data_IF_200167334767
#
_entry.id   IF_200167334767
#
_cell.length_a   1.000
_cell.length_b   1.000
_cell.length_c   1.000
_cell.angle_alpha   90.00
_cell.angle_beta   90.00
_cell.angle_gamma   90.00
#
_symmetry.space_group_name_H-M   'P 1'
#
loop_
_entity.id
_entity.type
_entity.pdbx_description
1 polymer ?
#
# COMPACT_ATOMS: atom_id res chain seq x y z
N UNK A 1 -10.59 -10.94 27.87
CA UNK A 1 -9.88 -12.27 27.22
C UNK A 1 -10.81 -12.06 26.14
N UNK A 2 -9.55 -11.52 24.88
CA UNK A 2 -9.97 -11.52 23.65
C UNK A 2 -10.38 -12.95 23.11
N UNK A 3 -11.41 -13.16 22.83
CA UNK A 3 -11.33 -14.23 21.18
C UNK A 3 -10.38 -14.23 20.08
N UNK A 4 -9.88 -14.75 20.08
CA UNK A 4 -8.94 -15.47 19.29
C UNK A 4 -9.91 -15.85 18.14
N UNK A 5 -10.35 -15.07 16.96
CA UNK A 5 -10.62 -15.91 15.87
C UNK A 5 -9.56 -16.35 15.08
N UNK A 6 -8.95 -17.63 15.55
CA UNK A 6 -7.98 -18.08 14.95
C UNK A 6 -8.63 -18.81 13.43
N UNK A 7 -7.73 -18.09 12.43
CA UNK A 7 -7.36 -18.66 11.40
C UNK A 7 -6.53 -19.90 11.57
N UNK A 8 -7.12 -21.34 11.38
CA UNK A 8 -5.79 -22.41 11.04
C UNK A 8 -5.62 -22.48 9.73
N UNK A 9 -4.53 -22.56 9.41
CA UNK A 9 -4.07 -23.15 7.88
C UNK A 9 -4.45 -24.73 7.89
N UNK A 10 -5.07 -25.13 6.60
CA UNK A 10 -5.84 -26.18 6.73
C UNK A 10 -5.03 -27.11 6.48
N UNK A 11 -5.18 -28.70 7.34
CA UNK A 11 -4.14 -29.65 7.69
C UNK A 11 -4.24 -30.30 6.61
N UNK A 12 -2.29 -30.04 6.32
CA UNK A 12 -2.08 -31.20 4.78
C UNK A 12 -2.01 -30.05 4.02
N UNK A 13 -2.14 -29.31 3.37
CA UNK A 13 -1.34 -28.34 2.65
C UNK A 13 -0.47 -26.82 3.25
N UNK A 14 0.68 -27.01 2.55
CA UNK A 14 1.41 -25.83 2.60
C UNK A 14 1.51 -25.02 1.83
N UNK A 15 1.48 -23.45 2.27
CA UNK A 15 1.26 -22.32 1.13
C UNK A 15 2.49 -22.61 0.37
N UNK A 16 2.37 -22.13 -1.19
CA UNK A 16 2.90 -21.82 -1.80
C UNK A 16 3.96 -20.85 -1.74
N UNK A 17 3.83 -20.09 -0.99
CA UNK A 17 4.98 -18.90 -0.67
C UNK A 17 3.83 -18.11 0.75
N UNK A 18 4.94 -17.34 1.62
CA UNK A 18 3.95 -16.12 2.37
C UNK A 18 4.65 -15.15 2.52
N UNK A 19 4.28 -14.17 2.39
CA UNK A 19 5.31 -12.76 3.11
C UNK A 19 4.53 -11.85 3.93
N UNK A 20 5.23 -11.33 4.97
CA UNK A 20 4.60 -10.27 5.84
C UNK A 20 4.32 -8.69 5.05
N UNK A 21 3.27 -8.27 5.73
CA UNK A 21 2.40 -7.13 5.29
C UNK A 21 2.57 -6.15 6.39
N UNK A 22 2.82 -4.91 6.12
CA UNK A 22 2.66 -3.63 7.06
C UNK A 22 2.62 -2.62 6.25
N UNK A 23 1.83 -1.73 6.49
CA UNK A 23 1.57 -0.32 6.12
C UNK A 23 1.12 0.73 6.74
N UNK A 24 1.81 2.07 6.56
CA UNK A 24 1.56 3.73 7.19
C UNK A 24 2.69 3.55 8.69
N UNK A 25 3.57 3.05 8.37
CA UNK A 25 4.43 2.95 9.89
C UNK A 25 4.38 4.96 10.18
N UNK A 26 4.58 5.51 9.62
CA UNK A 26 4.72 6.79 9.50
C UNK A 26 5.23 7.64 10.74
N UNK A 27 6.59 6.77 10.79
CA UNK A 27 7.19 7.34 12.15
C UNK A 27 7.65 9.03 11.98
N UNK A 28 7.56 9.51 13.19
CA UNK A 28 8.21 10.81 13.39
C UNK A 28 8.64 11.08 14.75
N UNK A 29 9.90 11.82 15.10
CA UNK A 29 9.99 11.82 16.51
C UNK A 29 9.84 12.88 17.57
N UNK A 30 7.60 13.12 17.35
CA UNK A 30 7.18 14.67 18.05
C UNK A 30 6.59 13.38 18.52
N UNK A 31 5.78 14.31 19.49
CA UNK A 31 4.69 13.57 20.41
C UNK A 31 3.61 13.75 19.55
N UNK A 32 2.61 11.86 20.07
CA UNK A 32 1.46 11.88 19.67
C UNK A 32 0.68 12.92 19.27
N UNK A 33 -0.27 12.92 18.05
CA UNK A 33 -1.12 13.79 17.87
C UNK A 33 -2.58 13.08 17.13
N UNK A 34 -3.32 13.60 16.19
CA UNK A 34 -4.58 13.00 15.80
C UNK A 34 -4.53 13.71 14.24
N UNK A 35 -5.68 13.01 13.36
CA UNK A 35 -5.86 13.18 12.08
C UNK A 35 -6.57 13.91 11.99
N UNK A 36 -7.36 14.78 10.58
CA UNK A 36 -8.27 15.77 10.81
C UNK A 36 -9.24 15.44 11.53
N UNK A 37 -9.64 14.02 11.55
CA UNK A 37 -11.25 13.43 11.94
C UNK A 37 -11.03 13.74 13.64
N UNK A 38 -9.57 13.25 13.61
CA UNK A 38 -9.57 13.44 15.90
C UNK A 38 -9.13 12.07 15.73
N UNK A 39 -8.59 11.55 14.77
CA UNK A 39 -7.95 9.74 14.86
C UNK A 39 -7.09 9.80 15.31
N UNK A 40 -6.68 8.63 16.77
CA UNK A 40 -5.31 9.24 17.56
C UNK A 40 -3.93 8.68 16.72
N UNK A 41 -2.77 9.31 16.43
CA UNK A 41 -1.38 9.10 15.74
C UNK A 41 -0.54 8.95 16.90
N UNK A 42 0.71 8.01 16.82
CA UNK A 42 1.30 7.27 17.80
C UNK A 42 2.44 7.50 17.00
N UNK A 43 2.70 8.66 16.63
CA UNK A 43 4.52 8.74 15.68
C UNK A 43 5.46 7.97 16.26
N UNK A 44 6.03 8.39 17.52
CA UNK A 44 7.22 7.49 17.78
C UNK A 44 6.71 5.78 18.38
N UNK A 45 5.71 5.80 18.19
CA UNK A 45 5.73 4.15 18.61
C UNK A 45 5.47 3.44 17.50
N UNK A 46 4.91 3.78 16.49
CA UNK A 46 4.86 3.22 15.25
C UNK A 46 5.93 2.68 14.73
N UNK A 47 7.10 2.71 15.35
CA UNK A 47 8.43 1.77 14.92
C UNK A 47 8.72 1.03 15.47
N UNK A 48 7.93 0.93 16.87
CA UNK A 48 8.00 -0.40 17.55
C UNK A 48 6.92 -1.20 16.85
N UNK A 49 5.85 -0.99 16.27
CA UNK A 49 4.95 -1.83 16.08
C UNK A 49 5.62 -2.95 14.54
N UNK A 50 6.50 -2.06 13.77
CA UNK A 50 7.52 -2.48 12.71
C UNK A 50 8.70 -3.38 13.62
N UNK A 51 9.03 -3.22 14.56
CA UNK A 51 10.38 -3.78 15.13
C UNK A 51 9.73 -5.11 15.63
N UNK A 52 8.32 -5.24 15.84
CA UNK A 52 7.76 -6.38 16.41
C UNK A 52 7.65 -7.68 15.03
N UNK A 53 6.60 -6.63 14.21
CA UNK A 53 6.34 -7.42 13.04
C UNK A 53 8.03 -8.09 12.08
N UNK A 54 9.05 -7.15 12.43
CA UNK A 54 10.69 -7.77 12.31
C UNK A 54 11.07 -8.97 12.68
N UNK A 55 10.67 -8.57 13.88
CA UNK A 55 10.89 -9.90 14.91
C UNK A 55 10.21 -11.19 15.00
N UNK A 56 8.70 -11.35 14.92
CA UNK A 56 7.74 -11.85 13.96
C UNK A 56 8.18 -12.70 12.93
N UNK A 57 8.15 -12.14 12.22
CA UNK A 57 8.99 -12.29 10.38
C UNK A 57 10.37 -12.95 10.62
N UNK A 58 11.60 -12.75 11.37
CA UNK A 58 12.71 -13.72 11.51
C UNK A 58 12.63 -14.77 12.19
N UNK A 59 11.21 -14.80 13.19
CA UNK A 59 10.58 -16.37 13.94
C UNK A 59 10.12 -17.34 12.39
N UNK A 60 9.12 -16.41 11.70
CA UNK A 60 8.56 -17.18 10.77
C UNK A 60 9.44 -17.94 9.70
N UNK A 61 9.77 -19.15 9.80
CA UNK A 61 10.98 -20.15 9.21
C UNK A 61 10.85 -20.59 7.60
N UNK A 62 9.28 -20.31 7.06
CA UNK A 62 8.94 -20.29 5.81
C UNK A 62 8.07 -18.65 4.95
N UNK A 63 8.96 -18.05 5.72
CA UNK A 63 8.34 -16.28 5.23
C UNK A 63 9.21 -16.14 4.33
N UNK A 64 8.80 -15.49 2.85
CA UNK A 64 9.53 -15.85 1.69
C UNK A 64 10.17 -14.61 1.72
N UNK A 65 8.95 -13.24 1.60
CA UNK A 65 9.61 -11.83 1.79
C UNK A 65 8.41 -10.73 2.37
N UNK A 66 9.15 -9.42 2.28
CA UNK A 66 8.00 -8.68 3.19
C UNK A 66 7.45 -7.37 2.35
N UNK A 67 6.47 -7.07 2.42
CA UNK A 67 5.71 -5.49 1.52
C UNK A 67 5.69 -4.38 2.99
N UNK A 68 6.47 -3.58 2.76
CA UNK A 68 6.00 -1.93 3.23
C UNK A 68 4.58 -1.47 2.27
N UNK A 69 3.79 -1.24 2.50
CA UNK A 69 2.71 -0.68 2.02
C UNK A 69 2.58 0.75 1.57
N UNK A 70 3.86 1.47 2.24
CA UNK A 70 3.79 2.99 1.70
C UNK A 70 4.04 3.56 2.82
N UNK A 71 4.49 5.17 2.51
CA UNK A 71 3.96 6.01 4.10
C UNK A 71 5.03 5.47 5.29
N UNK A 72 6.00 5.65 5.10
CA UNK A 72 7.73 4.84 6.14
C UNK A 72 7.60 6.25 7.00
N UNK A 73 7.38 7.46 7.05
CA UNK A 73 7.63 8.74 7.60
C UNK A 73 6.55 9.54 7.42
N UNK A 74 6.01 10.34 9.09
CA UNK A 74 4.78 11.11 8.30
C UNK A 74 5.16 12.55 8.37
N UNK A 75 4.35 13.48 7.44
CA UNK A 75 4.34 14.56 6.87
C UNK A 75 4.76 15.72 7.85
N UNK A 76 4.58 14.92 8.93
CA UNK A 76 5.11 16.05 10.34
C UNK A 76 6.58 16.06 10.37
N UNK A 77 6.45 15.39 10.06
CA UNK A 77 8.44 14.99 10.44
C UNK A 77 9.36 16.64 10.42
N UNK A 78 9.77 16.82 11.48
CA UNK A 78 10.42 18.33 11.46
C UNK A 78 11.62 18.51 10.29
N UNK A 79 11.48 19.83 9.75
CA UNK A 79 12.45 19.96 8.68
C UNK A 79 13.57 19.37 8.75
N UNK A 80 14.28 19.31 7.82
CA UNK A 80 15.75 18.56 8.12
C UNK A 80 15.79 17.12 8.63
N UNK A 81 14.82 16.90 9.15
CA UNK A 81 15.10 15.30 9.78
C UNK A 81 14.58 14.35 8.84
N UNK A 82 13.82 14.38 7.95
CA UNK A 82 13.24 13.61 6.87
C UNK A 82 14.14 12.31 6.63
N UNK A 83 15.30 13.10 6.24
CA UNK A 83 16.23 12.07 5.74
C UNK A 83 16.40 10.87 7.01
N UNK A 84 17.07 11.15 7.90
CA UNK A 84 16.84 10.49 9.41
C UNK A 84 16.21 9.55 9.51
N UNK A 85 15.06 9.87 9.26
CA UNK A 85 14.13 9.43 10.09
C UNK A 85 13.76 8.40 9.26
N UNK A 86 13.78 8.82 7.84
CA UNK A 86 13.61 7.25 6.43
C UNK A 86 14.81 6.39 6.75
N UNK A 87 15.76 6.97 6.92
CA UNK A 87 16.85 6.00 7.34
C UNK A 87 16.95 5.29 8.54
N UNK A 88 16.08 5.51 9.83
CA UNK A 88 16.23 5.00 11.09
C UNK A 88 15.13 3.95 10.62
N UNK A 89 13.97 4.72 10.27
CA UNK A 89 12.70 3.74 9.66
C UNK A 89 13.50 1.99 8.87
N UNK A 90 14.20 2.78 7.32
CA UNK A 90 14.62 1.68 6.55
C UNK A 90 15.99 0.95 7.54
N UNK A 91 16.75 1.24 8.23
CA UNK A 91 17.15 0.36 9.36
C UNK A 91 16.60 -0.26 9.70
N UNK A 92 15.79 -0.54 10.74
CA UNK A 92 14.46 -1.25 10.95
C UNK A 92 14.02 -2.45 9.93
N UNK A 93 13.56 -2.13 8.92
CA UNK A 93 13.57 -2.86 7.80
C UNK A 93 14.35 -3.95 7.36
N UNK A 94 15.97 -3.20 7.38
CA UNK A 94 16.91 -4.10 6.99
C UNK A 94 17.18 -5.20 7.99
N UNK A 95 16.87 -5.15 9.04
CA UNK A 95 16.74 -6.43 10.18
C UNK A 95 16.18 -7.50 9.73
N UNK A 96 15.47 -7.33 8.49
CA UNK A 96 14.73 -8.67 8.20
C UNK A 96 15.28 -9.73 7.52
N UNK A 97 15.55 -10.83 8.07
CA UNK A 97 15.79 -11.84 7.48
C UNK A 97 15.77 -12.50 5.86
N UNK A 98 14.97 -11.49 5.37
CA UNK A 98 14.18 -11.87 3.96
C UNK A 98 14.06 -10.33 3.04
N UNK A 99 14.29 -10.59 2.08
CA UNK A 99 13.76 -9.05 0.85
C UNK A 99 12.82 -8.33 1.57
N UNK A 100 12.91 -7.61 1.26
CA UNK A 100 11.72 -5.88 1.83
C UNK A 100 11.34 -5.43 0.68
N UNK A 101 9.92 -5.39 -0.07
CA UNK A 101 9.74 -4.51 -0.94
C UNK A 101 8.75 -3.52 -0.55
N UNK A 102 9.38 -2.78 -0.84
CA UNK A 102 8.70 -0.98 -0.80
C UNK A 102 7.69 -0.47 -1.65
N UNK A 103 6.37 0.10 -0.99
CA UNK A 103 5.81 0.95 -1.81
C UNK A 103 6.14 2.61 -1.61
N UNK A 104 5.91 3.51 -2.19
CA UNK A 104 6.12 5.12 -1.84
C UNK A 104 4.03 5.27 -1.38
N UNK A 105 4.14 6.29 -0.83
CA UNK A 105 3.10 7.09 0.01
C UNK A 105 3.31 8.52 -0.09
N UNK A 106 1.94 9.07 0.02
CA UNK A 106 2.25 10.57 0.03
C UNK A 106 3.16 11.24 1.19
N UNK A 107 2.74 10.11 2.23
CA UNK A 107 3.83 11.11 3.58
C UNK A 107 5.46 10.88 2.49
N UNK A 108 5.61 9.70 2.48
CA UNK A 108 6.90 9.44 1.79
C UNK A 108 7.57 10.79 1.02
N UNK A 109 6.58 11.22 0.45
CA UNK A 109 6.78 12.05 -1.12
C UNK A 109 6.36 13.58 -0.37
N UNK A 110 6.04 13.79 0.37
CA UNK A 110 6.03 14.90 1.61
C UNK A 110 7.75 15.53 2.16
N UNK A 111 7.88 14.25 2.24
CA UNK A 111 9.47 13.60 3.11
C UNK A 111 10.52 14.31 2.10
N UNK A 112 11.03 13.40 1.33
CA UNK A 112 11.97 12.98 0.34
C UNK A 112 11.29 13.07 -1.61
N UNK A 113 12.42 14.02 -2.27
CA UNK A 113 12.27 13.76 -3.71
C UNK A 113 12.34 12.66 -3.87
N UNK A 114 11.76 11.60 -5.18
CA UNK A 114 12.28 10.69 -5.76
C UNK A 114 13.48 9.99 -6.25
N UNK A 115 14.49 10.83 -6.57
CA UNK A 115 15.70 10.72 -6.64
C UNK A 115 16.44 10.32 -5.57
N UNK A 116 16.17 10.74 -4.43
CA UNK A 116 17.03 10.18 -2.85
C UNK A 116 15.77 9.29 -2.33
N UNK A 117 14.99 9.34 -2.18
CA UNK A 117 14.03 7.95 -1.77
C UNK A 117 14.12 7.00 -2.48
N UNK A 118 14.12 6.72 -3.10
CA UNK A 118 14.11 5.55 -4.81
C UNK A 118 14.90 4.29 -4.44
N UNK A 119 16.28 5.06 -4.54
CA UNK A 119 17.44 4.12 -3.82
C UNK A 119 17.73 4.22 -2.61
N UNK A 120 17.32 4.76 -1.79
CA UNK A 120 17.36 4.54 -0.17
C UNK A 120 16.16 3.25 0.34
N UNK A 121 15.23 2.70 -0.63
CA UNK A 121 14.58 2.22 -0.30
C UNK A 121 14.60 0.74 -1.38
N UNK A 122 15.50 0.67 -1.74
CA UNK A 122 15.85 -0.51 -3.33
C UNK A 122 14.89 -0.43 -3.91
N UNK A 123 14.19 0.71 -4.56
CA UNK A 123 13.18 0.33 -5.23
C UNK A 123 13.57 0.27 -6.82
N UNK A 124 13.28 -0.68 -7.17
CA UNK A 124 14.23 -0.66 -8.67
C UNK A 124 13.84 -0.34 -10.11
N UNK A 125 12.71 0.82 -9.59
CA UNK A 125 12.02 1.82 -10.99
C UNK A 125 13.34 2.44 -11.65
N UNK A 126 12.89 3.08 -12.91
CA UNK A 126 13.83 3.59 -13.51
C UNK A 126 13.66 5.37 -14.07
N UNK A 127 14.34 6.31 -13.87
CA UNK A 127 14.07 7.42 -13.34
C UNK A 127 13.14 8.13 -13.26
N UNK A 128 13.35 7.72 -11.79
CA UNK A 128 11.99 7.98 -10.66
C UNK A 128 10.82 7.09 -10.12
N UNK A 129 10.44 6.50 -11.43
CA UNK A 129 9.14 5.88 -11.63
C UNK A 129 9.40 4.70 -10.28
N UNK A 130 8.18 3.88 -9.52
CA UNK A 130 8.14 3.45 -8.57
C UNK A 130 7.73 2.06 -8.71
N UNK A 131 6.86 2.29 -9.91
CA UNK A 131 6.14 1.01 -10.10
C UNK A 131 7.23 -0.19 -10.99
N UNK A 132 6.87 -1.67 -10.50
CA UNK A 132 7.40 -2.99 -10.83
C UNK A 132 7.02 -4.10 -10.85
N UNK A 133 7.22 -5.35 -10.77
CA UNK A 133 6.82 -6.51 -10.54
C UNK A 133 7.56 -7.60 -10.57
N UNK A 134 7.42 -8.30 -9.78
CA UNK A 134 8.10 -9.88 -9.94
C UNK A 134 7.66 -10.80 -9.63
N UNK A 135 8.06 -12.19 -9.95
CA UNK A 135 7.11 -13.38 -9.50
C UNK A 135 8.30 -14.39 -8.49
N UNK A 136 7.32 -14.37 -7.33
CA UNK A 136 8.09 -14.94 -6.07
C UNK A 136 7.89 -16.80 -6.14
N UNK A 137 6.86 -17.21 -7.14
CA UNK A 137 6.42 -18.79 -7.41
C UNK A 137 6.51 -18.58 -9.09
N UNK A 138 6.40 -19.84 -9.98
CA UNK A 138 6.44 -19.87 -11.20
C UNK A 138 4.80 -19.47 -11.34
N UNK A 139 3.86 -19.85 -10.27
CA UNK A 139 2.57 -19.64 -9.94
C UNK A 139 1.46 -17.76 -10.23
N UNK A 140 2.91 -17.07 -9.41
CA UNK A 140 2.28 -16.12 -8.94
C UNK A 140 3.35 -14.86 -9.46
N UNK A 141 2.49 -13.49 -9.76
CA UNK A 141 3.25 -12.29 -10.08
C UNK A 141 2.54 -11.56 -8.95
N UNK A 142 3.45 -10.78 -8.59
CA UNK A 142 3.33 -9.50 -7.21
C UNK A 142 3.47 -8.31 -8.90
N UNK A 143 2.54 -7.23 -8.47
CA UNK A 143 2.34 -6.17 -9.61
C UNK A 143 2.48 -5.24 -8.32
N UNK A 144 3.44 -4.44 -8.52
CA UNK A 144 3.39 -3.04 -7.56
C UNK A 144 3.44 -1.54 -8.46
N UNK A 145 2.05 -0.94 -8.28
CA UNK A 145 1.75 0.31 -9.06
C UNK A 145 2.47 1.53 -8.17
N UNK A 146 2.72 2.56 -8.84
CA UNK A 146 2.85 4.17 -8.04
C UNK A 146 1.58 5.07 -8.33
N UNK A 147 0.86 4.73 -7.29
CA UNK A 147 -0.45 5.84 -7.48
C UNK A 147 -0.14 7.23 -7.67
N UNK A 148 1.34 7.48 -7.69
CA UNK A 148 1.85 8.97 -7.31
C UNK A 148 2.16 9.74 -8.71
N UNK A 149 2.32 8.70 -9.61
CA UNK A 149 2.83 8.37 -11.09
C UNK A 149 2.02 10.20 -11.69
N UNK A 150 1.12 10.60 -11.90
CA UNK A 150 0.34 11.96 -11.84
C UNK A 150 -0.13 12.16 -10.46
N UNK A 151 0.55 12.80 -9.71
CA UNK A 151 0.05 13.45 -8.42
C UNK A 151 0.60 15.07 -8.16
N UNK A 152 0.14 15.91 -7.50
CA UNK A 152 0.51 17.29 -7.13
C UNK A 152 1.88 17.26 -6.18
N UNK A 153 2.32 16.18 -6.11
CA UNK A 153 3.46 15.66 -5.02
C UNK A 153 4.85 14.82 -5.55
N UNK A 154 6.06 14.97 -5.06
CA UNK A 154 6.50 14.05 -4.98
C UNK A 154 8.02 14.17 -6.50
N UNK A 155 6.89 14.55 -7.40
CA UNK A 155 7.76 15.43 -8.75
C UNK A 155 8.11 16.25 -8.28
N UNK A 156 9.42 16.88 -9.02
CA UNK A 156 9.70 18.25 -9.33
C UNK A 156 8.56 19.09 -9.36
N UNK A 157 8.08 20.34 -9.37
CA UNK A 157 7.31 21.40 -9.56
C UNK A 157 7.31 21.62 -10.68
N UNK A 158 8.33 21.88 -11.86
CA UNK A 158 8.06 21.99 -13.31
C UNK A 158 7.92 20.54 -14.26
N UNK A 159 7.88 19.54 -13.14
CA UNK A 159 7.49 18.25 -14.45
C UNK A 159 6.40 17.63 -14.85
N UNK A 160 6.18 17.33 -16.01
CA UNK A 160 4.61 17.36 -16.69
C UNK A 160 3.95 16.39 -16.50
N UNK A 161 4.33 15.78 -15.36
CA UNK A 161 3.30 14.59 -14.48
C UNK A 161 2.62 15.65 -13.37
N UNK A 162 3.56 16.43 -12.66
CA UNK A 162 2.81 17.60 -11.41
C UNK A 162 2.12 18.72 -12.46
N UNK A 163 2.81 19.24 -13.35
CA UNK A 163 1.76 19.73 -13.89
C UNK A 163 0.03 19.50 -14.60
N UNK A 164 0.08 18.40 -15.01
CA UNK A 164 -1.14 17.66 -15.33
C UNK A 164 -2.21 17.37 -13.84
N UNK A 165 -1.09 16.72 -13.27
CA UNK A 165 -1.98 17.13 -12.02
C UNK A 165 -2.77 18.20 -11.18
N UNK A 166 -2.02 18.91 -11.26
CA UNK A 166 -2.32 20.25 -10.76
C UNK A 166 -3.81 20.35 -11.76
N UNK A 167 -3.41 20.49 -13.14
CA UNK A 167 -4.69 21.38 -14.03
C UNK A 167 -5.73 19.97 -13.80
N UNK A 168 -5.29 18.97 -13.32
CA UNK A 168 -6.48 17.81 -13.10
C UNK A 168 -7.23 18.34 -12.08
N UNK A 169 -6.75 18.77 -10.52
CA UNK A 169 -7.09 19.05 -9.67
C UNK A 169 -7.75 20.51 -9.59
N UNK A 170 -7.51 21.73 -10.24
CA UNK A 170 -7.89 22.73 -10.60
C UNK A 170 -9.07 22.56 -11.41
N UNK A 171 -9.49 21.62 -11.91
CA UNK A 171 -10.60 21.17 -12.62
C UNK A 171 -11.69 20.56 -11.72
N UNK A 172 -10.90 19.88 -11.21
CA UNK A 172 -11.88 18.43 -10.17
C UNK A 172 -12.54 19.00 -8.68
N UNK A 173 -11.24 19.59 -8.42
CA UNK A 173 -11.38 20.05 -6.69
C UNK A 173 -11.47 21.47 -6.18
N UNK A 174 -12.77 22.60 -6.60
CA UNK A 174 -12.85 23.85 -6.22
C UNK A 174 -12.41 24.22 -5.04
N UNK A 175 -11.59 23.49 -4.35
CA UNK A 175 -11.80 24.11 -2.92
C UNK A 175 -10.18 24.91 -3.18
N UNK A 176 -9.40 26.32 -2.43
CA UNK A 176 -8.18 26.63 -2.16
C UNK A 176 -7.19 25.94 -1.54
N UNK A 177 -7.76 24.53 -0.48
CA UNK A 177 -6.75 24.13 -0.30
C UNK A 177 -7.18 23.04 -0.72
N UNK A 178 -6.42 22.32 -1.80
CA UNK A 178 -6.89 20.71 -2.25
C UNK A 178 -6.64 19.84 -1.56
N UNK A 179 -6.15 19.37 -0.27
CA UNK A 179 -6.33 18.43 0.66
C UNK A 179 -7.89 18.31 0.98
N UNK A 180 -8.54 19.50 1.06
CA UNK A 180 -9.88 19.68 1.41
C UNK A 180 -10.92 19.13 0.76
N UNK A 181 -11.65 17.59 1.00
CA UNK A 181 -12.37 17.19 0.07
C UNK A 181 -14.02 18.24 0.65
N UNK A 182 -13.91 19.22 1.14
CA UNK A 182 -15.51 19.91 1.58
C UNK A 182 -15.97 19.93 0.17
N UNK A 183 -17.44 19.76 0.02
CA UNK A 183 -18.62 20.01 -1.42
C UNK A 183 -18.56 18.93 -2.44
N UNK A 184 -17.50 18.12 -2.30
CA UNK A 184 -17.26 17.30 -3.38
C UNK A 184 -18.36 16.22 -2.90
N UNK A 185 -18.88 15.27 -3.82
CA UNK A 185 -20.03 14.70 -3.42
C UNK A 185 -19.45 12.80 -3.97
N UNK A 186 -19.94 11.70 -3.55
CA UNK A 186 -19.59 10.42 -3.22
C UNK A 186 -17.93 10.36 -4.22
N UNK A 187 -17.91 9.74 -4.92
CA UNK A 187 -16.24 9.23 -5.26
C UNK A 187 -15.75 10.30 -5.63
N UNK A 188 -16.04 11.55 -6.33
CA UNK A 188 -15.21 12.40 -6.54
C UNK A 188 -14.74 13.52 -4.91
N UNK A 189 -14.85 13.08 -4.32
CA UNK A 189 -14.62 12.78 -2.83
C UNK A 189 -12.87 12.94 -2.52
N UNK A 190 -12.54 11.78 -3.86
CA UNK A 190 -11.30 11.36 -3.98
C UNK A 190 -10.10 12.51 -4.49
N UNK A 191 -10.67 13.32 -5.40
CA UNK A 191 -9.93 14.26 -5.91
C UNK A 191 -9.30 14.99 -5.42
N UNK A 192 -8.35 14.79 -4.26
CA UNK A 192 -7.58 15.75 -3.16
C UNK A 192 -6.07 15.55 -3.52
N UNK A 193 -5.48 16.28 -3.00
CA UNK A 193 -3.89 16.68 -3.43
C UNK A 193 -3.01 15.67 -2.11
N UNK A 194 -3.60 14.92 -1.26
CA UNK A 194 -2.79 13.95 -0.85
C UNK A 194 -3.07 12.12 -1.79
N UNK A 195 -4.10 12.75 -2.69
CA UNK A 195 -3.78 10.99 -3.63
C UNK A 195 -3.14 11.53 -4.87
N UNK A 196 -3.40 10.67 -5.77
CA UNK A 196 -2.88 10.57 -7.11
C UNK A 196 -3.55 9.27 -8.18
N UNK A 197 -3.14 9.67 -9.42
CA UNK A 197 -3.63 8.87 -10.34
C UNK A 197 -1.99 7.90 -10.99
N UNK A 198 -2.82 6.49 -11.40
CA UNK A 198 -1.49 6.07 -12.47
C UNK A 198 -1.67 6.70 -14.09
N UNK A 199 -0.40 6.97 -14.46
CA UNK A 199 -0.52 7.31 -15.61
C UNK A 199 -0.54 6.46 -16.71
N UNK A 200 -1.05 6.90 -18.07
CA UNK A 200 -0.72 6.33 -19.55
C UNK A 200 0.33 5.20 -19.75
N UNK A 201 1.86 5.76 -19.54
CA UNK A 201 2.61 4.45 -19.95
C UNK A 201 2.74 3.65 -18.74
N UNK A 202 2.17 3.70 -17.39
CA UNK A 202 2.61 2.51 -16.53
C UNK A 202 1.06 2.11 -16.95
N UNK A 203 -0.27 2.57 -17.13
CA UNK A 203 -1.30 1.67 -17.44
C UNK A 203 -0.92 0.52 -18.78
N UNK A 204 -0.45 1.34 -19.39
CA UNK A 204 -0.33 0.45 -20.70
C UNK A 204 0.79 -0.51 -20.58
N UNK A 205 2.04 -0.05 -19.48
CA UNK A 205 2.50 -1.41 -19.19
C UNK A 205 1.79 -2.40 -17.81
N UNK A 206 0.89 -1.66 -17.37
CA UNK A 206 0.04 -3.14 -16.31
C UNK A 206 -0.81 -4.19 -17.40
N UNK A 207 -1.38 -3.63 -18.64
CA UNK A 207 -2.13 -4.31 -19.59
C UNK A 207 -1.09 -4.96 -20.18
N UNK A 208 0.23 -4.26 -20.47
CA UNK A 208 1.04 -5.74 -21.01
C UNK A 208 1.58 -7.00 -19.84
N UNK A 209 1.89 -6.42 -18.31
CA UNK A 209 2.52 -7.35 -17.63
C UNK A 209 1.06 -8.12 -17.14
N UNK A 210 -0.13 -7.94 -17.22
CA UNK A 210 -1.50 -8.75 -16.90
C UNK A 210 -1.36 -9.65 -18.60
N UNK A 211 -1.04 -9.42 -19.80
CA UNK A 211 -1.55 -9.94 -20.41
C UNK A 211 -0.33 -11.66 -20.46
N UNK A 212 1.33 -10.68 -20.00
CA UNK A 212 1.95 -12.10 -20.18
C UNK A 212 2.08 -12.73 -18.77
N UNK A 213 1.16 -12.16 -17.38
CA UNK A 213 1.10 -12.87 -16.39
C UNK A 213 -0.26 -14.01 -17.11
N UNK A 214 -1.12 -13.65 -18.12
CA UNK A 214 -1.93 -14.58 -18.19
C UNK A 214 -1.70 -15.48 -18.85
N UNK A 215 -0.85 -15.67 -20.39
CA UNK A 215 0.45 -16.12 -21.13
C UNK A 215 0.95 -17.05 -20.19
N UNK A 216 1.42 -16.56 -19.22
CA UNK A 216 2.26 -17.51 -18.33
C UNK A 216 1.41 -18.28 -17.35
N UNK A 217 0.11 -18.12 -17.22
CA UNK A 217 -0.89 -19.16 -16.16
C UNK A 217 -0.45 -18.81 -14.92
N UNK A 218 0.02 -17.37 -14.40
CA UNK A 218 0.28 -16.83 -13.50
C UNK A 218 -0.76 -16.24 -12.75
N UNK A 219 -1.13 -16.66 -11.52
CA UNK A 219 -2.18 -15.55 -10.37
C UNK A 219 -1.61 -14.27 -10.08
N UNK A 220 -2.14 -12.84 -10.32
CA UNK A 220 -1.64 -11.84 -9.61
C UNK A 220 -2.07 -11.35 -8.75
N UNK A 221 -1.27 -10.55 -8.11
CA UNK A 221 -1.66 -10.13 -6.57
C UNK A 221 -1.32 -8.80 -7.03
N UNK A 222 -2.18 -7.38 -6.71
CA UNK A 222 -2.13 -5.72 -7.43
C UNK A 222 -1.80 -4.83 -6.04
N UNK A 223 -0.48 -4.63 -6.10
CA UNK A 223 -0.46 -3.75 -4.59
C UNK A 223 -0.42 -2.16 -5.27
N UNK A 224 -0.72 -1.71 -4.11
CA UNK A 224 -0.56 -0.22 -4.30
C UNK A 224 -1.09 1.01 -3.39
N UNK A 225 -0.18 2.06 -2.82
CA UNK A 225 -0.54 2.82 -1.17
C UNK A 225 -1.74 2.34 -1.20
N UNK A 226 -2.52 3.37 -2.46
CA UNK A 226 -3.66 4.08 -2.55
C UNK A 226 -4.76 3.18 -3.14
N UNK A 227 -6.08 3.26 -2.42
CA UNK A 227 -6.86 1.60 -2.77
C UNK A 227 -7.79 1.92 -4.24
N UNK A 228 -8.57 1.28 -4.77
CA UNK A 228 -9.28 0.78 -5.65
C UNK A 228 -10.69 0.67 -5.66
N UNK A 229 -10.77 0.27 -4.63
CA UNK A 229 -12.67 0.00 -4.01
C UNK A 229 -13.21 0.72 -2.67
N UNK A 230 -14.26 1.62 -2.62
CA UNK A 230 -15.03 2.09 -2.04
C UNK A 230 -15.82 1.71 -1.49
N UNK A 231 -15.73 0.42 -0.99
CA UNK A 231 -16.13 -0.97 -0.32
C UNK A 231 -14.91 -0.86 0.76
N UNK A 232 -13.86 -1.51 0.28
CA UNK A 232 -13.13 -1.25 0.79
C UNK A 232 -12.29 -0.46 1.96
N UNK A 233 -12.51 0.86 1.44
CA UNK A 233 -11.78 1.93 1.80
C UNK A 233 -12.78 3.00 1.97
N UNK A 234 -12.65 4.39 2.86
CA UNK A 234 -13.04 5.30 2.26
C UNK A 234 -13.28 6.04 0.82
N UNK A 235 -14.15 6.77 0.49
CA UNK A 235 -14.18 7.73 -1.31
C UNK A 235 -13.01 8.29 -1.01
N UNK A 236 -12.44 9.17 0.32
CA UNK A 236 -11.58 10.05 0.02
C UNK A 236 -10.11 9.55 -0.19
N UNK A 237 -9.79 8.29 -0.08
CA UNK A 237 -8.71 7.62 -0.30
C UNK A 237 -8.71 7.30 -1.48
N UNK A 238 -9.23 7.28 -2.42
CA UNK A 238 -9.12 6.23 -3.80
C UNK A 238 -8.56 6.56 -4.23
N UNK A 239 -7.53 6.06 -5.45
CA UNK A 239 -6.68 6.35 -6.59
C UNK A 239 -7.69 7.44 -7.45
N UNK A 240 -7.12 8.26 -8.16
CA UNK A 240 -7.61 9.33 -8.67
C UNK A 240 -8.93 8.41 -9.79
N UNK A 241 -8.06 8.00 -10.63
CA UNK A 241 -8.46 7.03 -12.09
C UNK A 241 -8.43 5.46 -11.77
N UNK A 242 -9.17 4.80 -10.72
CA UNK A 242 -9.17 3.94 -10.09
C UNK A 242 -10.25 3.05 -10.73
N UNK A 243 -10.99 3.53 -11.80
CA UNK A 243 -12.03 3.16 -12.92
C UNK A 243 -11.19 2.60 -14.21
N UNK A 244 -10.05 3.68 -14.24
CA UNK A 244 -9.30 3.56 -15.45
C UNK A 244 -8.15 1.94 -15.20
N UNK A 245 -7.71 1.74 -13.87
CA UNK A 245 -7.29 0.78 -13.55
C UNK A 245 -8.40 -0.68 -13.31
N UNK A 246 -8.91 -0.40 -12.72
CA UNK A 246 -10.05 -1.31 -12.78
C UNK A 246 -10.35 -1.70 -14.01
N UNK A 247 -10.96 -0.60 -15.26
CA UNK A 247 -11.14 -1.68 -16.67
C UNK A 247 -10.02 -2.25 -16.94
N UNK A 248 -8.53 -2.26 -16.65
CA UNK A 248 -7.85 -2.74 -17.16
C UNK A 248 -7.78 -3.86 -16.48
N UNK A 249 -7.89 -4.09 -14.89
CA UNK A 249 -7.50 -5.68 -14.16
C UNK A 249 -9.05 -6.31 -14.72
N UNK A 250 -9.99 -5.86 -15.03
CA UNK A 250 -11.38 -6.36 -15.16
C UNK A 250 -11.54 -7.59 -16.45
N UNK A 251 -10.51 -7.35 -17.54
CA UNK A 251 -10.13 -7.62 -18.24
C UNK A 251 -9.06 -8.97 -18.58
N UNK A 252 -8.70 -9.40 -17.40
CA UNK A 252 -7.76 -10.39 -17.10
C UNK A 252 -8.18 -11.06 -15.59
N UNK A 253 -8.59 -12.53 -15.98
CA UNK A 253 -9.48 -13.54 -14.37
C UNK A 253 -8.01 -14.05 -13.78
N UNK A 254 -6.69 -13.76 -14.56
CA UNK A 254 -5.09 -14.00 -13.65
C UNK A 254 -5.52 -12.63 -12.72
N UNK A 255 -5.55 -11.51 -12.41
CA UNK A 255 -6.04 -10.61 -11.42
C UNK A 255 -6.60 -11.60 -9.92
N UNK A 256 -6.13 -11.88 -8.90
CA UNK A 256 -6.95 -12.21 -7.74
C UNK A 256 -7.28 -11.28 -6.98
N UNK A 257 -6.29 -10.25 -6.06
CA UNK A 257 -6.57 -9.42 -5.32
C UNK A 257 -5.63 -8.14 -5.37
N UNK A 258 -6.46 -7.09 -5.05
CA UNK A 258 -5.30 -5.95 -5.06
C UNK A 258 -5.39 -5.26 -3.27
N UNK A 259 -4.25 -5.35 -2.87
CA UNK A 259 -3.71 -4.91 -1.68
C UNK A 259 -3.43 -3.19 -1.99
N UNK A 260 -3.63 -2.65 -0.95
CA UNK A 260 -3.56 -1.01 -0.18
C UNK A 260 -2.93 -1.00 0.92
N UNK A 261 -3.22 0.56 1.36
CA UNK A 261 -2.67 0.91 2.39
C UNK A 261 -3.83 2.60 2.73
N UNK A 262 -3.13 3.46 2.84
CA UNK A 262 -3.62 4.75 3.14
C UNK A 262 -5.15 4.79 4.09
N UNK A 263 -5.72 3.98 3.49
CA UNK A 263 -7.05 4.06 4.52
C UNK A 263 -6.53 3.24 5.69
N UNK A 264 -6.53 4.37 6.50
CA UNK A 264 -5.24 3.94 8.02
C UNK A 264 -6.75 2.77 8.86
N UNK A 265 -8.08 2.80 8.20
CA UNK A 265 -8.88 2.05 9.15
C UNK A 265 -8.91 0.71 8.82
N UNK A 266 -8.52 0.52 7.18
CA UNK A 266 -8.53 -0.90 6.28
C UNK A 266 -9.93 -1.03 6.34
N UNK A 267 -10.45 -2.02 5.31
CA UNK A 267 -11.39 -2.99 5.15
C UNK A 267 -11.11 -3.86 3.86
N UNK A 268 -12.22 -5.07 3.61
CA UNK A 268 -12.13 -5.75 2.87
C UNK A 268 -13.74 -5.77 1.73
N UNK A 269 -13.67 -6.00 0.33
CA UNK A 269 -14.42 -6.05 -0.25
C UNK A 269 -13.89 -7.25 -0.98
N UNK A 270 -15.38 -7.95 -2.42
CA UNK A 270 -15.27 -8.98 -3.55
C UNK A 270 -15.91 -8.13 -4.09
N UNK A 271 -15.14 -7.71 -5.37
CA UNK A 271 -15.98 -6.71 -6.84
C UNK A 271 -16.73 -7.90 -7.16
N UNK A 272 -17.80 -7.17 -8.19
CA UNK A 272 -18.51 -8.29 -9.05
C UNK A 272 -17.63 -9.13 -10.37
N UNK A 273 -16.32 -8.93 -10.02
CA UNK A 273 -15.53 -9.82 -11.05
C UNK A 273 -14.75 -11.06 -10.20
N UNK A 274 -15.02 -10.91 -8.90
CA UNK A 274 -14.56 -11.86 -8.01
C UNK A 274 -12.93 -11.56 -7.75
N UNK A 275 -12.48 -10.08 -7.88
CA UNK A 275 -11.83 -9.46 -7.13
C UNK A 275 -11.58 -9.39 -5.65
N UNK A 276 -10.41 -9.58 -5.03
CA UNK A 276 -10.92 -9.35 -3.45
C UNK A 276 -9.47 -7.71 -3.28
N UNK A 277 -10.42 -7.00 -2.63
CA UNK A 277 -9.63 -6.03 -2.34
C UNK A 277 -9.36 -5.85 -0.40
N UNK A 278 -8.46 -5.49 -0.35
CA UNK A 278 -8.02 -5.41 0.93
C UNK A 278 -7.24 -3.89 1.39
N UNK A 279 -7.55 -2.99 2.00
CA UNK A 279 -6.90 -1.83 2.56
C UNK A 279 -6.42 -2.37 4.25
N UNK A 280 -5.40 -2.10 4.45
CA UNK A 280 -4.44 -2.64 6.04
C UNK A 280 -4.50 -1.40 6.67
N UNK A 281 -4.74 -2.05 7.99
CA UNK A 281 -4.66 -0.80 8.91
C UNK A 281 -3.28 -0.32 9.35
N UNK A 282 -3.30 1.00 9.45
CA UNK A 282 -2.10 1.45 9.85
C UNK A 282 -1.39 1.41 10.90
N UNK A 283 0.05 1.01 11.27
CA UNK A 283 1.45 0.87 12.07
C UNK A 283 0.84 2.05 12.68
N UNK A 284 0.73 3.83 12.57
CA UNK A 284 0.86 4.47 13.00
C UNK A 284 0.05 5.25 13.81
N UNK A 285 -1.63 4.27 13.80
CA UNK A 285 -2.87 4.50 14.37
C UNK A 285 -3.31 3.58 15.59
N UNK A 286 -1.79 2.18 16.06
CA UNK A 286 -1.59 1.50 17.12
C UNK A 286 -1.49 2.43 18.32
N UNK A 287 -2.40 2.18 19.64
CA UNK A 287 -2.31 2.55 20.73
C UNK A 287 -0.46 1.80 21.36
N UNK A 288 -0.40 1.79 22.16
CA UNK A 288 0.97 1.48 22.75
C UNK A 288 0.33 0.22 23.41
N UNK A 289 0.91 -0.71 22.78
CA UNK A 289 1.07 -2.57 23.18
C UNK A 289 0.01 -3.16 22.61
N UNK A 290 -0.10 -2.63 20.93
CA UNK A 290 -1.66 -3.40 20.52
C UNK A 290 -0.79 -3.12 18.97
N UNK A 291 -0.96 -3.86 17.61
CA UNK A 291 -0.18 -3.66 16.60
C UNK A 291 -0.54 -3.67 15.50
N UNK A 292 -0.17 -3.54 14.08
CA UNK A 292 -0.92 -3.66 12.81
C UNK A 292 -0.54 -4.31 12.21
N UNK A 293 0.26 -4.90 11.48
CA UNK A 293 0.87 -5.84 10.74
C UNK A 293 1.07 -7.59 10.64
N UNK A 294 0.94 -8.16 9.50
CA UNK A 294 0.46 -9.10 9.46
C UNK A 294 1.26 -10.28 8.61
N UNK A 295 1.05 -11.47 8.16
CA UNK A 295 1.83 -12.24 6.94
C UNK A 295 0.56 -12.98 6.12
N UNK A 296 0.69 -12.97 4.93
CA UNK A 296 -0.24 -13.65 3.71
C UNK A 296 0.26 -14.61 3.99
N UNK A 297 -0.76 -16.04 3.80
CA UNK A 297 -0.18 -17.26 2.96
C UNK A 297 -0.44 -17.52 1.70
N UNK A 298 -0.31 -17.43 0.87
CA UNK A 298 -0.42 -17.66 -0.65
C UNK A 298 -0.93 -19.35 -0.87
N UNK A 299 -1.89 -19.54 -1.30
CA UNK A 299 -2.44 -21.05 -1.79
C UNK A 299 -2.63 -20.85 -3.36
N UNK A 300 -3.04 -22.20 -4.08
CA UNK A 300 -3.49 -22.23 -5.27
C UNK A 300 -4.88 -21.40 -6.03
N UNK A 301 -5.65 -21.64 -4.70
CA UNK A 301 -7.37 -21.11 -4.50
C UNK A 301 -7.68 -20.28 -3.23
N UNK A 302 -6.71 -19.71 -2.41
CA UNK A 302 -6.71 -18.89 -1.76
C UNK A 302 -5.56 -18.00 -0.88
N UNK A 303 -5.51 -16.82 -0.40
CA UNK A 303 -4.94 -16.17 0.43
C UNK A 303 -5.71 -16.11 1.37
N UNK A 304 -4.66 -16.22 2.75
CA UNK A 304 -5.05 -16.65 4.04
C UNK A 304 -4.33 -15.38 4.39
N UNK A 305 -4.59 -14.05 5.02
CA UNK A 305 -4.10 -13.05 6.04
C UNK A 305 -4.27 -13.71 7.50
N UNK A 306 -3.05 -13.00 8.17
CA UNK A 306 -3.05 -13.56 9.45
C UNK A 306 -2.55 -12.23 9.89
N UNK A 307 -3.48 -11.65 10.32
CA UNK A 307 -3.25 -10.00 11.25
C UNK A 307 -3.09 -10.01 12.59
N UNK A 308 -1.92 -9.07 13.42
CA UNK A 308 -2.25 -8.81 14.86
C UNK A 308 -2.92 -7.57 15.34
N UNK A 309 -3.54 -7.98 16.15
CA UNK A 309 -4.85 -6.81 16.64
C UNK A 309 -5.19 -6.14 16.04
N UNK A 310 -4.68 -4.94 15.57
CA UNK A 310 -6.24 -4.35 15.07
C UNK A 310 -5.95 -4.59 13.06
N UNK A 311 -5.05 -5.40 12.98
CA UNK A 311 -5.13 -5.96 11.62
C UNK A 311 -5.78 -6.93 11.21
N UNK A 312 -7.09 -6.88 10.59
CA UNK A 312 -8.28 -8.08 10.61
C UNK A 312 -7.51 -9.38 9.93
N UNK A 313 -7.52 -10.38 10.60
CA UNK A 313 -7.67 -11.76 9.49
C UNK A 313 -8.72 -11.70 8.63
N UNK A 314 -7.82 -12.67 7.19
CA UNK A 314 -8.72 -11.84 6.33
C UNK A 314 -8.15 -13.28 5.19
N UNK A 315 -9.80 -14.09 4.65
CA UNK A 315 -9.53 -14.79 3.78
C UNK A 315 -10.24 -14.98 2.72
N UNK A 316 -9.00 -14.94 1.51
CA UNK A 316 -9.91 -14.72 -0.05
C UNK A 316 -9.71 -15.79 -0.84
N UNK A 317 -10.64 -16.51 -0.96
CA UNK A 317 -10.88 -17.61 -1.46
C UNK A 317 -11.28 -17.43 -3.35
N UNK A 318 -10.39 -17.90 -4.40
CA UNK A 318 -11.28 -17.25 -5.42
C UNK A 318 -11.81 -18.09 -6.10
N UNK A 319 -12.54 -17.26 -6.99
CA UNK A 319 -13.56 -18.23 -7.61
C UNK A 319 -13.13 -18.78 -8.68
N UNK A 320 -13.72 -20.32 -9.28
CA UNK A 320 -12.84 -21.40 -9.54
C UNK A 320 -12.96 -20.75 -11.39
#
# INVERSE_FOLDING_TARGET
MGLTNGLASPPGKKPLFSFGIISDVQYADIPDGHSFHGVPRYYRHSIHVLQRAIQEWNSHQDLNFVINFGDIVDGKCPPGQSLDAVKKVNYEFQKSNRPVYHLIGNHCLYNLPRDKLLPLLKIPGVNGLAYYDFSPSPEYRIVVLDGYDISAIGWPQGHPKTLKALEFLEKKNPNSDKNSPEGLQGLDRRFVMFNGAVGREQLEWLDGTLQDATKLKQKVIVCCHLPFDDVASDQEALLWNYDEVMNIIHQYNCVKACLSGHDHRGGYSIDSHGVHHRSFEAALECPPDTDAYGHIDVYDDRLLLFGADRMQNTEMYFNS
#
